data_IF_701215393881
#
_entry.id   IF_701215393881
#
_cell.length_a   1.000
_cell.length_b   1.000
_cell.length_c   1.000
_cell.angle_alpha   90.00
_cell.angle_beta   90.00
_cell.angle_gamma   90.00
#
_symmetry.space_group_name_H-M   'P 1'
#
loop_
_entity.id
_entity.type
_entity.pdbx_description
1 polymer ?
#
# COMPACT_ATOMS: atom_id res chain seq x y z
N UNK A 1 -19.60 16.25 11.97
CA UNK A 1 -19.17 15.71 13.32
C UNK A 1 -19.55 14.52 12.90
N UNK A 2 -18.59 13.98 11.93
CA UNK A 2 -18.57 12.58 11.19
C UNK A 2 -17.65 11.51 12.22
N UNK A 3 -18.88 10.35 12.32
CA UNK A 3 -18.45 9.30 13.69
C UNK A 3 -16.96 8.84 13.24
N UNK A 4 -16.49 8.01 14.23
CA UNK A 4 -14.84 7.81 14.23
C UNK A 4 -15.12 6.06 13.37
N UNK A 5 -16.16 5.53 13.12
CA UNK A 5 -16.72 4.33 12.67
C UNK A 5 -16.31 4.47 11.08
N UNK A 6 -16.79 5.75 10.35
CA UNK A 6 -16.60 6.28 9.31
C UNK A 6 -14.65 5.51 8.49
N UNK A 7 -14.22 5.92 9.74
CA UNK A 7 -12.54 5.83 9.73
C UNK A 7 -12.03 4.15 9.20
N UNK A 8 -13.25 3.31 10.10
CA UNK A 8 -12.38 1.82 10.23
C UNK A 8 -11.72 1.28 11.73
N UNK A 9 -11.74 2.48 12.54
CA UNK A 9 -11.16 2.82 13.52
C UNK A 9 -12.20 2.02 14.70
N UNK A 10 -12.24 0.71 14.92
CA UNK A 10 -13.27 0.18 16.24
C UNK A 10 -12.53 0.26 17.44
N UNK A 11 -11.88 1.04 17.93
CA UNK A 11 -11.63 1.72 19.48
C UNK A 11 -10.69 2.51 19.35
N UNK A 12 -10.79 3.37 21.06
CA UNK A 12 -9.61 4.48 20.72
C UNK A 12 -8.49 4.37 20.84
N UNK A 13 -8.04 3.64 21.56
CA UNK A 13 -6.31 3.50 21.32
C UNK A 13 -6.00 3.16 20.29
N UNK A 14 -6.82 2.95 19.01
CA UNK A 14 -6.48 2.51 17.33
C UNK A 14 -6.32 3.88 17.17
N UNK A 15 -6.95 5.42 17.33
CA UNK A 15 -6.91 6.66 17.13
C UNK A 15 -6.30 7.38 17.86
N UNK A 16 -5.46 6.84 18.89
CA UNK A 16 -4.81 7.51 20.11
C UNK A 16 -3.25 7.14 19.28
N UNK A 17 -3.06 6.02 18.80
CA UNK A 17 -2.00 5.55 18.49
C UNK A 17 -1.38 6.37 16.87
N UNK A 18 -2.83 6.12 16.01
CA UNK A 18 -2.89 6.76 14.77
C UNK A 18 -2.61 8.54 15.29
N UNK A 19 -2.99 9.04 16.10
CA UNK A 19 -2.85 10.56 16.33
C UNK A 19 -1.82 10.99 16.36
N UNK A 20 -0.79 10.31 17.74
CA UNK A 20 0.50 10.17 18.26
C UNK A 20 1.34 10.02 17.24
N UNK A 21 1.10 9.10 16.11
CA UNK A 21 1.95 9.43 15.38
C UNK A 21 1.76 10.50 14.08
N UNK A 22 0.49 10.73 13.49
CA UNK A 22 0.65 11.96 12.85
C UNK A 22 1.51 13.37 13.09
N UNK A 23 1.08 13.58 14.59
CA UNK A 23 1.84 14.54 15.24
C UNK A 23 3.39 14.33 15.78
N UNK A 24 3.84 13.32 15.60
CA UNK A 24 5.43 13.26 16.02
C UNK A 24 5.98 13.45 14.64
N UNK A 25 5.72 13.51 13.87
CA UNK A 25 6.18 13.38 11.97
C UNK A 25 6.05 14.88 11.99
N UNK A 26 6.02 15.87 12.34
CA UNK A 26 5.84 17.17 11.30
C UNK A 26 6.68 17.85 12.11
N UNK A 27 8.07 18.06 10.66
CA UNK A 27 9.57 18.83 10.91
C UNK A 27 8.29 20.46 11.33
N UNK A 28 9.51 21.44 11.89
CA UNK A 28 9.41 22.62 11.91
C UNK A 28 9.01 23.57 10.73
N UNK A 29 7.93 23.92 10.32
CA UNK A 29 8.69 24.69 9.62
C UNK A 29 8.95 25.99 9.27
N UNK A 30 10.29 25.91 8.98
CA UNK A 30 11.26 27.61 9.08
C UNK A 30 10.20 28.49 8.66
N UNK A 31 10.59 29.06 8.88
CA UNK A 31 9.89 30.69 8.70
C UNK A 31 10.72 31.49 7.42
N UNK A 32 10.43 31.28 5.96
CA UNK A 32 10.69 32.36 5.05
C UNK A 32 10.11 33.35 5.12
N UNK A 33 11.37 34.47 5.27
CA UNK A 33 10.33 36.00 4.99
C UNK A 33 10.09 36.06 3.31
N UNK A 34 9.25 36.87 2.90
CA UNK A 34 9.01 36.82 1.85
C UNK A 34 9.80 38.11 1.10
N UNK A 35 10.27 38.19 -0.09
CA UNK A 35 10.97 39.08 -0.91
C UNK A 35 9.96 39.92 -1.25
N UNK A 36 10.42 41.25 -1.05
CA UNK A 36 9.34 42.36 -1.82
C UNK A 36 9.42 42.84 -3.09
N UNK A 37 8.27 42.01 -4.19
CA UNK A 37 8.28 42.01 -5.13
C UNK A 37 7.44 43.64 -5.50
N UNK A 38 8.32 44.21 -6.43
CA UNK A 38 8.35 45.57 -7.24
C UNK A 38 7.35 46.15 -8.07
N UNK A 39 5.77 46.34 -7.84
CA UNK A 39 4.75 46.12 -8.36
C UNK A 39 4.72 47.63 -9.20
N UNK A 40 4.52 47.10 -10.31
CA UNK A 40 4.23 48.07 -11.75
C UNK A 40 2.88 47.75 -12.21
N UNK A 41 1.70 48.55 -12.11
CA UNK A 41 0.65 47.62 -12.91
C UNK A 41 0.49 47.59 -14.43
N UNK A 42 0.58 46.12 -14.71
CA UNK A 42 0.40 45.71 -16.22
C UNK A 42 -1.21 45.50 -16.42
N UNK A 43 -1.72 46.08 -17.46
CA UNK A 43 -3.16 46.07 -18.01
C UNK A 43 -4.03 44.64 -17.62
N UNK A 44 -5.01 45.00 -16.79
CA UNK A 44 -5.81 43.33 -16.85
C UNK A 44 -6.33 43.54 -18.16
N UNK A 45 -6.24 42.36 -19.29
CA UNK A 45 -6.75 41.48 -19.70
C UNK A 45 -7.87 40.37 -18.58
N UNK A 46 -9.06 40.99 -18.42
CA UNK A 46 -10.22 39.80 -17.80
C UNK A 46 -9.89 38.10 -18.67
N UNK A 47 -9.01 37.55 -17.43
CA UNK A 47 -9.31 36.19 -17.64
C UNK A 47 -10.62 35.25 -17.11
N UNK A 48 -11.59 35.43 -17.83
CA UNK A 48 -12.96 34.71 -17.45
C UNK A 48 -12.40 33.51 -17.04
N UNK A 49 -13.10 33.10 -15.21
CA UNK A 49 -13.22 32.15 -14.64
C UNK A 49 -13.57 31.28 -15.32
N UNK A 50 -12.39 30.80 -15.06
CA UNK A 50 -13.02 28.92 -15.22
C UNK A 50 -13.70 28.17 -14.41
N UNK A 51 -15.02 28.10 -14.95
CA UNK A 51 -15.73 27.43 -13.88
C UNK A 51 -15.93 26.39 -14.81
N UNK A 52 -14.48 25.31 -14.75
CA UNK A 52 -15.34 23.66 -15.23
C UNK A 52 -16.19 23.38 -14.35
N UNK A 53 -17.77 22.97 -14.66
CA UNK A 53 -19.16 22.91 -14.23
C UNK A 53 -18.05 20.77 -13.65
N UNK A 54 -19.48 20.46 -12.74
CA UNK A 54 -18.67 19.58 -11.93
C UNK A 54 -18.54 18.05 -12.82
N UNK A 55 -19.85 18.63 -13.40
CA UNK A 55 -19.73 16.68 -14.41
C UNK A 55 -19.34 16.73 -15.66
N UNK A 56 -18.80 17.90 -16.15
CA UNK A 56 -17.48 18.00 -17.30
C UNK A 56 -16.06 17.51 -16.72
N UNK A 57 -16.08 18.11 -15.13
CA UNK A 57 -14.51 17.35 -13.88
C UNK A 57 -15.03 15.34 -14.47
N UNK A 58 -16.29 15.54 -13.45
CA UNK A 58 -16.43 13.78 -13.25
C UNK A 58 -16.25 13.01 -14.55
N UNK A 59 -16.49 13.39 -15.82
CA UNK A 59 -16.47 12.74 -17.77
C UNK A 59 -15.42 13.27 -17.33
N UNK A 60 -14.75 13.95 -17.42
CA UNK A 60 -12.83 13.82 -17.61
C UNK A 60 -12.44 13.01 -16.81
N UNK A 61 -12.69 12.93 -15.04
CA UNK A 61 -12.17 11.90 -14.59
C UNK A 61 -12.15 10.55 -15.33
N UNK A 62 -13.23 9.78 -15.77
CA UNK A 62 -13.81 8.55 -15.82
C UNK A 62 -13.60 8.37 -17.11
N UNK A 63 -13.03 9.61 -18.21
CA UNK A 63 -12.41 8.83 -19.05
C UNK A 63 -10.99 9.48 -19.15
N UNK A 64 -10.22 9.80 -17.92
CA UNK A 64 -8.45 9.29 -18.31
C UNK A 64 -8.50 8.08 -17.34
N UNK A 65 -9.43 7.63 -16.06
CA UNK A 65 -9.42 6.47 -15.74
C UNK A 65 -9.42 5.16 -16.91
N UNK A 66 -10.80 5.27 -17.77
CA UNK A 66 -10.92 4.50 -18.97
C UNK A 66 -9.53 3.91 -19.10
N UNK A 67 -8.87 5.72 -19.78
CA UNK A 67 -7.90 5.10 -20.81
C UNK A 67 -6.56 4.46 -20.01
N UNK A 68 -5.99 5.37 -18.75
CA UNK A 68 -5.27 4.42 -17.73
C UNK A 68 -5.44 2.99 -18.08
N UNK A 69 -7.21 2.37 -17.82
CA UNK A 69 -6.95 1.10 -17.35
C UNK A 69 -6.77 0.26 -18.88
N UNK A 70 -7.32 0.64 -19.66
CA UNK A 70 -6.96 0.38 -21.28
C UNK A 70 -5.48 0.55 -21.52
N UNK A 71 -4.43 1.48 -21.12
CA UNK A 71 -3.20 1.35 -21.20
C UNK A 71 -2.47 0.21 -20.45
N UNK A 72 -2.90 0.13 -19.40
CA UNK A 72 -2.52 -1.25 -18.47
C UNK A 72 -2.97 -2.84 -19.13
N UNK A 73 -3.91 -2.58 -19.67
CA UNK A 73 -4.55 -3.85 -20.18
C UNK A 73 -4.46 -3.95 -22.24
N UNK A 74 -3.70 -3.34 -22.55
CA UNK A 74 -3.89 -3.00 -24.04
C UNK A 74 -2.84 -3.84 -24.58
N UNK A 75 -3.11 -5.31 -25.39
CA UNK A 75 -2.27 -6.28 -25.83
C UNK A 75 -1.31 -5.60 -26.85
N UNK A 76 -0.19 -5.91 -26.68
CA UNK A 76 1.31 -5.76 -27.81
C UNK A 76 2.18 -4.53 -26.70
N UNK A 77 1.73 -4.14 -25.63
CA UNK A 77 3.20 -3.57 -24.55
C UNK A 77 2.80 -4.52 -23.28
N UNK A 78 2.99 -6.06 -23.60
CA UNK A 78 3.08 -7.01 -22.29
C UNK A 78 2.04 -7.31 -21.68
N UNK A 79 0.69 -6.64 -21.67
CA UNK A 79 -0.33 -7.14 -21.07
C UNK A 79 -1.31 -7.89 -21.89
N UNK A 80 -1.36 -9.05 -22.11
CA UNK A 80 -2.80 -9.25 -22.56
C UNK A 80 -4.34 -9.13 -21.34
N UNK A 81 -5.11 -8.91 -22.03
CA UNK A 81 -6.40 -8.90 -20.65
C UNK A 81 -6.34 -10.02 -19.42
N UNK A 82 -5.71 -8.98 -18.31
CA UNK A 82 -5.11 -9.81 -17.57
C UNK A 82 -6.28 -9.67 -16.14
N UNK A 83 -6.72 -10.48 -15.35
CA UNK A 83 -7.72 -10.25 -14.72
C UNK A 83 -7.21 -10.02 -13.66
N UNK A 84 -5.78 -10.42 -13.04
CA UNK A 84 -4.90 -10.22 -11.97
C UNK A 84 -5.15 -8.68 -11.86
N UNK A 85 -4.58 -7.83 -13.31
CA UNK A 85 -4.03 -6.32 -13.28
C UNK A 85 -5.61 -5.35 -13.28
N UNK A 86 -6.78 -5.92 -13.32
CA UNK A 86 -7.84 -5.05 -13.74
C UNK A 86 -8.20 -5.52 -12.05
N UNK A 87 -8.10 -6.75 -11.55
CA UNK A 87 -8.38 -6.73 -9.99
C UNK A 87 -8.04 -5.97 -9.07
N UNK A 88 -6.27 -5.74 -9.22
CA UNK A 88 -5.63 -5.04 -8.45
C UNK A 88 -6.22 -3.37 -8.60
N UNK A 89 -6.45 -2.67 -10.27
CA UNK A 89 -6.83 -1.46 -10.41
C UNK A 89 -8.11 -1.40 -9.89
N UNK A 90 -8.82 -2.05 -10.39
CA UNK A 90 -10.38 -1.50 -9.71
C UNK A 90 -10.67 -2.07 -7.94
N UNK A 91 -10.02 -2.18 -7.24
CA UNK A 91 -10.02 -2.06 -5.91
C UNK A 91 -9.10 -1.09 -5.44
N UNK A 92 -8.06 -0.25 -5.78
CA UNK A 92 -6.99 0.44 -5.93
C UNK A 92 -8.63 1.88 -6.14
N UNK A 93 -8.63 1.90 -7.45
CA UNK A 93 -10.14 2.65 -7.36
C UNK A 93 -10.68 2.91 -6.76
N UNK A 94 -11.75 1.63 -6.47
CA UNK A 94 -12.56 2.00 -5.55
C UNK A 94 -12.51 2.18 -4.37
N UNK A 95 -11.27 2.33 -3.66
CA UNK A 95 -10.78 2.47 -2.19
C UNK A 95 -10.27 3.88 -2.30
N UNK A 96 -10.44 4.63 -3.74
CA UNK A 96 -9.99 5.75 -4.00
C UNK A 96 -8.23 6.32 -3.77
N UNK A 97 -7.64 5.61 -3.62
CA UNK A 97 -6.23 5.84 -3.82
C UNK A 97 -5.43 6.39 -4.84
N UNK A 98 -5.93 7.84 -5.06
CA UNK A 98 -5.38 8.40 -6.16
C UNK A 98 -4.00 9.24 -6.29
N UNK A 99 -2.74 8.30 -5.28
CA UNK A 99 -1.46 8.32 -5.12
C UNK A 99 -0.82 7.15 -5.81
N UNK A 100 -1.98 6.68 -6.53
CA UNK A 100 -1.45 5.57 -7.10
C UNK A 100 -0.27 5.65 -8.88
N UNK A 101 0.42 5.31 -8.67
CA UNK A 101 1.54 4.83 -10.03
C UNK A 101 1.60 3.30 -10.13
N UNK A 102 1.76 3.05 -11.62
CA UNK A 102 1.73 1.80 -12.55
C UNK A 102 2.84 2.23 -13.26
N UNK A 103 3.69 1.36 -12.92
CA UNK A 103 4.85 1.15 -14.19
C UNK A 103 5.12 -0.49 -14.88
N UNK A 104 5.04 -0.93 -16.10
CA UNK A 104 5.65 -1.42 -16.55
C UNK A 104 7.05 -1.87 -16.09
N UNK A 105 7.44 -3.04 -16.62
CA UNK A 105 9.48 -2.82 -15.86
C UNK A 105 9.41 -4.48 -16.97
N UNK A 106 10.91 -4.50 -17.44
CA UNK A 106 10.78 -5.44 -18.38
C UNK A 106 11.12 -6.98 -18.13
N UNK A 107 11.02 -7.85 -18.70
CA UNK A 107 10.79 -8.94 -18.34
C UNK A 107 12.15 -9.65 -17.33
N UNK A 108 13.47 -8.91 -18.07
CA UNK A 108 14.14 -9.07 -17.26
C UNK A 108 14.49 -8.39 -15.57
N UNK A 109 13.45 -8.02 -15.17
CA UNK A 109 13.71 -6.88 -13.58
C UNK A 109 13.91 -7.94 -12.79
N UNK A 110 13.78 -8.70 -12.70
CA UNK A 110 13.80 -9.98 -11.40
C UNK A 110 15.58 -10.28 -11.59
N UNK A 111 16.23 -10.60 -12.67
CA UNK A 111 17.45 -10.50 -12.88
C UNK A 111 18.17 -9.76 -12.39
N UNK A 112 17.84 -8.32 -12.02
CA UNK A 112 18.32 -7.15 -11.86
C UNK A 112 18.73 -6.97 -10.39
N UNK A 113 19.80 -6.68 -9.73
CA UNK A 113 20.12 -6.03 -8.66
C UNK A 113 18.91 -4.98 -8.06
N UNK A 114 18.78 -5.07 -6.72
CA UNK A 114 17.77 -4.11 -5.77
C UNK A 114 18.34 -2.97 -6.40
N UNK A 115 19.97 -2.16 -6.75
CA UNK A 115 20.33 -0.67 -7.11
C UNK A 115 19.30 -0.69 -8.53
N UNK A 116 19.59 -1.93 -9.55
CA UNK A 116 19.41 -1.95 -10.92
C UNK A 116 17.75 -1.47 -10.61
N UNK A 117 17.30 -2.13 -10.19
CA UNK A 117 15.55 -1.75 -9.94
C UNK A 117 14.45 -0.46 -9.96
N UNK A 118 15.94 -0.02 -8.36
CA UNK A 118 15.26 1.06 -7.85
C UNK A 118 15.21 2.18 -9.07
N UNK A 119 16.67 1.92 -10.16
CA UNK A 119 16.58 3.69 -10.90
C UNK A 119 15.61 3.21 -12.29
N UNK A 120 14.91 1.86 -12.36
CA UNK A 120 13.92 2.00 -13.22
C UNK A 120 12.52 2.46 -12.87
N UNK A 121 13.02 2.25 -11.40
CA UNK A 121 11.31 2.90 -10.73
C UNK A 121 11.44 4.21 -10.39
N UNK A 122 12.37 4.70 -10.45
CA UNK A 122 13.03 6.07 -10.15
C UNK A 122 13.23 6.75 -8.74
N UNK A 123 13.37 5.20 -8.06
CA UNK A 123 13.44 5.34 -6.33
C UNK A 123 14.60 5.22 -5.67
N UNK A 124 14.53 4.15 -4.34
CA UNK A 124 15.73 3.99 -3.56
C UNK A 124 15.23 2.69 -3.52
N UNK A 125 16.55 2.61 -2.94
CA UNK A 125 16.25 0.62 -2.50
C UNK A 125 15.53 0.06 -1.67
N UNK A 126 15.23 1.12 -0.17
CA UNK A 126 14.08 1.08 0.68
C UNK A 126 12.49 1.00 0.58
N UNK A 127 12.69 1.57 -0.91
CA UNK A 127 11.01 1.74 -1.25
C UNK A 127 10.96 0.61 -2.29
N UNK A 128 11.60 -0.20 -2.68
CA UNK A 128 11.14 -1.36 -3.16
C UNK A 128 10.84 -2.38 -2.02
N UNK A 129 9.41 -2.77 -1.92
CA UNK A 129 8.88 -3.80 -1.19
C UNK A 129 8.36 -4.97 -2.24
N UNK A 130 8.26 -5.82 -1.27
CA UNK A 130 6.96 -6.74 -1.90
C UNK A 130 6.06 -7.65 -0.52
N UNK A 131 5.27 -8.18 -0.87
CA UNK A 131 4.01 -8.80 -0.42
C UNK A 131 4.58 -10.28 -0.45
N UNK A 132 4.25 -11.21 1.13
CA UNK A 132 4.19 -12.45 1.18
C UNK A 132 3.20 -12.62 1.77
N UNK A 133 3.06 -14.09 1.63
CA UNK A 133 1.47 -14.65 2.34
C UNK A 133 2.04 -15.49 3.65
N UNK A 134 1.75 -15.13 4.88
CA UNK A 134 2.19 -15.63 5.93
C UNK A 134 1.26 -16.80 6.81
N UNK A 135 1.46 -17.87 7.02
CA UNK A 135 0.62 -19.01 7.48
C UNK A 135 1.06 -18.93 8.99
N UNK A 136 -0.17 -18.89 9.72
CA UNK A 136 0.17 -19.52 11.11
C UNK A 136 -0.60 -20.70 11.42
N UNK A 137 0.79 -21.17 11.61
CA UNK A 137 0.70 -23.06 11.53
C UNK A 137 -0.20 -23.43 12.55
N UNK A 138 -0.21 -23.09 13.77
CA UNK A 138 -0.96 -23.59 14.96
C UNK A 138 -2.40 -22.56 15.15
N UNK A 139 -2.71 -22.17 14.15
CA UNK A 139 -4.17 -21.05 13.89
C UNK A 139 -5.13 -22.43 14.70
N UNK A 140 -5.72 -22.08 14.91
CA UNK A 140 -7.52 -22.72 15.53
C UNK A 140 -8.28 -22.25 15.03
N UNK A 141 -9.66 -22.65 14.50
CA UNK A 141 -10.64 -21.96 13.94
C UNK A 141 -11.52 -21.51 14.94
N UNK A 142 -11.27 -22.07 16.28
CA UNK A 142 -12.08 -21.36 17.17
C UNK A 142 -12.54 -19.89 17.28
N UNK A 143 -11.94 -18.52 16.34
CA UNK A 143 -11.81 -17.60 17.12
C UNK A 143 -11.10 -16.62 15.64
N UNK A 144 -11.43 -16.69 14.72
CA UNK A 144 -11.04 -16.31 13.46
C UNK A 144 -11.94 -14.74 13.14
N UNK A 145 -10.81 -13.79 12.90
CA UNK A 145 -11.11 -12.32 12.91
C UNK A 145 -9.96 -11.61 12.10
N UNK A 146 -9.95 -10.16 12.12
CA UNK A 146 -8.82 -9.69 11.31
C UNK A 146 -7.83 -9.25 12.04
N UNK A 147 -7.89 -9.39 13.37
CA UNK A 147 -6.71 -9.49 14.47
C UNK A 147 -6.26 -10.80 14.91
N UNK A 148 -6.53 -11.83 14.18
CA UNK A 148 -6.41 -13.26 14.83
C UNK A 148 -6.81 -13.96 13.41
N UNK A 149 -6.16 -13.78 12.32
CA UNK A 149 -6.41 -14.83 10.86
C UNK A 149 -5.33 -15.96 10.89
N UNK A 150 -5.78 -17.13 10.40
CA UNK A 150 -4.74 -18.19 10.09
C UNK A 150 -3.80 -17.37 8.80
N UNK A 151 -4.13 -16.93 7.82
CA UNK A 151 -3.27 -16.24 6.95
C UNK A 151 -3.27 -14.45 7.14
N UNK A 152 -1.76 -13.35 6.88
CA UNK A 152 -1.73 -12.41 7.17
C UNK A 152 -0.19 -12.31 5.69
N UNK A 153 -1.24 -10.87 4.69
CA UNK A 153 -0.48 -10.91 3.84
C UNK A 153 0.49 -9.37 4.23
N UNK A 154 1.91 -10.04 4.29
CA UNK A 154 2.98 -8.52 4.99
C UNK A 154 3.87 -8.36 3.84
N UNK A 155 3.25 -6.86 3.89
CA UNK A 155 4.23 -5.79 3.06
C UNK A 155 5.63 -5.69 3.83
N UNK A 156 6.92 -6.09 3.09
CA UNK A 156 8.20 -5.27 3.71
C UNK A 156 9.02 -5.20 2.66
N UNK A 157 10.22 -4.19 2.98
CA UNK A 157 10.96 -3.84 2.22
C UNK A 157 11.64 -5.34 1.72
N UNK A 158 12.48 -4.81 0.26
CA UNK A 158 13.01 -6.29 -0.64
C UNK A 158 14.75 -6.30 -0.06
N UNK A 159 15.13 -5.28 0.72
CA UNK A 159 16.27 -5.30 1.54
C UNK A 159 16.37 -5.84 2.88
N UNK A 160 15.38 -6.30 3.55
CA UNK A 160 15.12 -6.51 4.84
C UNK A 160 14.75 -7.80 4.89
N UNK A 161 14.88 -8.61 6.09
CA UNK A 161 14.20 -10.24 6.16
C UNK A 161 13.20 -9.81 7.71
N UNK A 162 12.00 -10.34 6.73
CA UNK A 162 11.08 -10.80 8.11
C UNK A 162 11.46 -11.57 9.56
N UNK A 163 11.12 -10.69 10.62
CA UNK A 163 11.98 -11.37 11.74
C UNK A 163 10.27 -12.13 12.10
N UNK A 164 10.18 -13.27 12.04
CA UNK A 164 9.24 -14.06 12.48
C UNK A 164 8.62 -13.90 14.16
N UNK A 165 9.61 -13.91 15.35
CA UNK A 165 8.95 -14.07 16.37
C UNK A 165 8.84 -12.38 16.90
N UNK A 166 9.06 -11.28 15.96
CA UNK A 166 8.44 -10.02 16.20
C UNK A 166 6.72 -10.39 15.68
N UNK A 167 7.04 -10.90 14.34
CA UNK A 167 5.69 -10.81 13.68
C UNK A 167 4.52 -12.12 14.27
N UNK A 168 5.15 -12.97 15.12
CA UNK A 168 4.12 -13.44 16.13
C UNK A 168 3.81 -12.32 17.54
N UNK A 169 4.98 -11.29 17.57
CA UNK A 169 4.05 -10.47 19.11
C UNK A 169 3.44 -9.36 18.82
N UNK A 170 3.73 -9.24 17.48
CA UNK A 170 2.74 -8.01 17.29
C UNK A 170 1.24 -8.54 16.25
N UNK A 171 1.17 -10.02 15.86
CA UNK A 171 -0.11 -10.29 15.79
C UNK A 171 -0.72 -10.50 16.86
N UNK A 172 -0.08 -10.86 17.68
CA UNK A 172 -0.88 -11.25 19.37
C UNK A 172 -0.90 -9.75 20.10
N UNK A 173 -0.62 -9.00 19.79
CA UNK A 173 -0.66 -7.41 20.29
C UNK A 173 -1.67 -7.51 19.83
N UNK A 174 -2.32 -7.54 18.85
CA UNK A 174 -3.87 -6.64 18.03
C UNK A 174 -4.64 -6.73 19.09
N UNK A 175 -4.67 -7.94 19.14
CA UNK A 175 -6.00 -8.75 20.44
C UNK A 175 -5.64 -8.02 21.74
N UNK A 176 -7.15 -7.15 22.54
CA UNK A 176 -7.01 -6.70 23.98
C UNK A 176 -5.82 -7.56 24.82
N UNK A 177 -5.68 -7.56 25.53
CA UNK A 177 -4.72 -8.45 26.40
C UNK A 177 -5.78 -9.69 26.96
N UNK A 178 -7.17 -9.33 27.63
CA UNK A 178 -7.94 -10.40 27.90
C UNK A 178 -8.09 -11.32 26.64
N UNK A 179 -7.75 -11.08 25.94
CA UNK A 179 -8.38 -12.16 24.66
C UNK A 179 -7.30 -12.74 24.03
N UNK A 180 -5.98 -12.36 24.21
CA UNK A 180 -4.41 -12.66 23.60
C UNK A 180 -4.51 -14.36 24.14
N UNK A 181 -4.13 -15.30 23.09
CA UNK A 181 -3.80 -16.46 22.74
C UNK A 181 -2.53 -16.68 23.29
N UNK A 182 -2.30 -17.85 23.68
CA UNK A 182 -0.53 -17.60 24.32
C UNK A 182 0.14 -17.65 22.85
N UNK A 183 1.33 -17.38 23.50
CA UNK A 183 2.60 -17.41 22.17
C UNK A 183 2.63 -18.56 21.60
N UNK A 184 2.13 -19.58 21.76
CA UNK A 184 2.45 -20.95 21.23
C UNK A 184 1.33 -21.35 20.14
N UNK A 185 0.27 -20.47 20.08
CA UNK A 185 -0.90 -20.43 19.25
C UNK A 185 -0.57 -19.26 17.87
N UNK A 186 0.86 -19.12 18.36
CA UNK A 186 1.77 -18.09 16.79
C UNK A 186 2.60 -18.29 16.41
N UNK A 187 2.58 -19.59 14.92
CA UNK A 187 3.63 -20.19 14.63
C UNK A 187 4.19 -19.69 13.04
N UNK A 188 4.65 -18.70 12.43
CA UNK A 188 4.37 -17.96 10.94
C UNK A 188 5.35 -18.68 10.37
N UNK A 189 5.34 -18.66 9.37
CA UNK A 189 5.81 -19.43 8.13
C UNK A 189 5.55 -18.96 6.71
N UNK A 190 6.18 -19.00 5.80
CA UNK A 190 5.78 -18.19 4.36
C UNK A 190 4.69 -19.52 4.22
N UNK A 191 3.45 -19.01 3.66
CA UNK A 191 2.16 -20.32 3.52
C UNK A 191 2.81 -21.06 1.77
N UNK A 192 1.98 -21.92 2.01
CA UNK A 192 2.57 -22.59 0.48
C UNK A 192 2.24 -21.55 -1.00
N UNK A 193 2.96 -22.57 -1.97
CA UNK A 193 2.37 -21.94 -3.28
C UNK A 193 1.18 -22.01 -3.39
N UNK A 194 1.07 -22.75 -3.46
CA UNK A 194 -0.84 -23.70 -3.76
C UNK A 194 -1.68 -22.28 -2.58
N UNK A 195 -1.50 -22.12 -1.51
CA UNK A 195 -2.27 -21.60 -0.55
C UNK A 195 -2.16 -20.08 -1.16
N UNK A 196 -1.56 -19.49 -1.16
CA UNK A 196 -0.90 -18.17 -1.63
C UNK A 196 -1.69 -17.89 -2.99
N UNK A 197 -1.42 -18.85 -3.97
CA UNK A 197 -2.48 -18.65 -5.22
C UNK A 197 -3.82 -18.52 -5.00
N UNK A 198 -3.84 -19.69 -4.14
CA UNK A 198 -5.16 -19.53 -4.08
C UNK A 198 -6.17 -18.47 -3.12
N UNK A 199 -4.81 -18.15 -2.30
CA UNK A 199 -6.10 -16.32 -1.56
C UNK A 199 -5.69 -15.67 -2.18
N UNK A 200 -4.51 -15.32 -2.67
CA UNK A 200 -4.42 -14.27 -3.16
C UNK A 200 -4.80 -13.96 -4.44
N UNK A 201 -4.70 -15.11 -5.60
CA UNK A 201 -4.98 -14.25 -6.62
C UNK A 201 -4.32 -14.61 -7.53
N UNK A 202 -2.73 -14.58 -7.18
CA UNK A 202 -1.69 -14.16 -7.86
C UNK A 202 -0.70 -15.32 -8.41
N UNK A 203 0.18 -15.45 -8.79
CA UNK A 203 1.71 -16.07 -9.30
C UNK A 203 2.77 -15.52 -8.23
N UNK A 204 3.35 -16.29 -8.43
CA UNK A 204 4.82 -15.89 -7.93
C UNK A 204 5.11 -14.52 -8.24
N UNK A 205 5.68 -13.79 -7.62
CA UNK A 205 6.22 -12.09 -8.35
C UNK A 205 5.11 -11.30 -8.51
N UNK A 206 4.03 -11.69 -8.28
CA UNK A 206 2.55 -10.74 -9.03
C UNK A 206 2.14 -10.51 -7.97
N UNK A 207 2.45 -11.00 -6.66
CA UNK A 207 1.31 -10.44 -5.28
C UNK A 207 1.13 -9.16 -5.10
N UNK A 208 -0.23 -8.39 -4.80
CA UNK A 208 -0.61 -7.07 -4.98
C UNK A 208 -1.28 -7.52 -3.17
N UNK A 209 -0.96 -6.14 -2.77
CA UNK A 209 -1.85 -6.14 -1.35
C UNK A 209 -2.95 -5.74 -1.42
N UNK A 210 -3.75 -5.10 -3.16
CA UNK A 210 -5.00 -5.16 -3.48
C UNK A 210 -5.25 -6.32 -4.67
N UNK A 211 -6.91 -6.50 -4.41
CA UNK A 211 -7.28 -7.07 -5.53
C UNK A 211 -6.96 -8.60 -5.26
N UNK A 212 -7.11 -9.14 -3.99
CA UNK A 212 -7.28 -10.35 -3.44
C UNK A 212 -8.04 -10.68 -3.63
N UNK A 213 -7.92 -12.30 -3.53
CA UNK A 213 -9.59 -13.17 -3.66
C UNK A 213 -10.12 -13.88 -2.54
N UNK A 214 -9.59 -13.47 -1.66
CA UNK A 214 -9.86 -13.56 -0.09
C UNK A 214 -10.14 -12.42 0.95
N UNK A 215 -10.20 -12.29 1.75
CA UNK A 215 -10.56 -11.16 2.52
C UNK A 215 -8.80 -11.22 3.36
N UNK A 216 -7.54 -11.16 3.46
CA UNK A 216 -6.67 -11.31 4.09
C UNK A 216 -6.62 -10.54 4.81
N UNK A 217 -6.14 -9.67 6.14
CA UNK A 217 -6.07 -8.98 6.32
C UNK A 217 -4.26 -8.34 6.01
N UNK A 218 -4.11 -7.14 6.08
CA UNK A 218 -2.77 -7.00 5.41
C UNK A 218 -1.79 -6.08 6.40
N UNK A 219 -0.44 -6.75 6.51
CA UNK A 219 0.71 -5.77 7.31
C UNK A 219 1.40 -5.30 6.52
N UNK A 220 1.93 -3.97 7.07
CA UNK A 220 2.66 -2.96 6.50
C UNK A 220 3.45 -3.47 7.43
N UNK A 221 5.24 -3.19 6.97
CA UNK A 221 6.40 -3.15 8.17
C UNK A 221 6.55 -1.65 8.00
N UNK A 222 6.77 -1.60 9.83
CA UNK A 222 6.73 -0.14 10.33
C UNK A 222 8.14 0.27 9.64
N UNK A 223 9.45 -0.26 9.20
CA UNK A 223 10.33 0.62 8.05
C UNK A 223 10.02 1.23 7.19
N UNK A 224 8.61 0.89 6.56
CA UNK A 224 8.18 0.87 5.53
C UNK A 224 7.30 2.78 5.81
N UNK A 225 6.64 2.44 7.09
CA UNK A 225 5.52 3.79 7.52
C UNK A 225 6.63 4.91 7.41
N UNK A 226 7.72 4.85 7.65
CA UNK A 226 8.75 5.40 8.10
C UNK A 226 10.00 6.29 6.93
N UNK A 227 9.60 5.32 6.09
CA UNK A 227 10.48 6.42 4.91
C UNK A 227 10.57 7.77 5.12
N UNK A 228 12.03 7.99 4.68
CA UNK A 228 12.18 9.83 4.51
C UNK A 228 11.30 10.27 3.48
N UNK A 229 11.33 9.37 2.24
CA UNK A 229 10.10 9.85 1.38
C UNK A 229 9.20 8.87 1.06
N UNK A 230 7.56 8.91 2.16
CA UNK A 230 6.70 8.03 1.91
C UNK A 230 5.81 8.13 0.70
N UNK A 231 6.60 6.82 -0.01
CA UNK A 231 6.19 6.30 -0.86
C UNK A 231 7.14 5.12 -1.41
N UNK A 232 5.98 3.94 -1.50
CA UNK A 232 6.79 2.78 -2.01
C UNK A 232 6.16 2.11 -2.92
N UNK A 233 7.04 0.85 -3.72
CA UNK A 233 6.83 0.33 -4.65
C UNK A 233 6.15 -1.19 -4.21
N UNK A 234 5.55 -1.74 -4.56
CA UNK A 234 4.64 -3.31 -4.36
C UNK A 234 4.58 -3.61 -5.78
N UNK A 235 3.84 -5.39 -5.75
CA UNK A 235 3.48 -5.61 -7.14
C UNK A 235 1.96 -5.46 -7.48
N UNK A 236 2.16 -5.42 -8.72
CA UNK A 236 0.57 -4.82 -9.58
C UNK A 236 -0.50 -5.64 -9.85
N UNK A 237 0.31 -6.93 -9.42
CA UNK A 237 -1.03 -7.84 -9.88
C UNK A 237 -0.56 -8.50 -11.30
N UNK A 238 1.06 -8.74 -11.84
CA UNK A 238 1.47 -8.83 -13.09
C UNK A 238 2.94 -9.05 -12.71
N UNK A 239 3.44 -10.09 -13.07
CA UNK A 239 5.53 -9.83 -12.52
C UNK A 239 6.01 -8.68 -13.32
N UNK A 240 5.48 -8.61 -14.41
CA UNK A 240 5.97 -7.20 -14.79
C UNK A 240 5.28 -6.11 -14.64
N UNK A 241 4.34 -5.84 -13.48
CA UNK A 241 4.09 -4.39 -13.26
C UNK A 241 4.13 -4.28 -12.32
N UNK A 242 3.90 -2.75 -11.56
CA UNK A 242 4.66 -2.28 -10.15
C UNK A 242 3.83 -1.24 -10.07
N UNK A 243 2.59 -1.54 -8.71
CA UNK A 243 2.21 -0.61 -8.69
C UNK A 243 3.25 0.61 -7.16
N UNK A 244 3.34 1.94 -7.40
CA UNK A 244 3.87 2.70 -6.61
C UNK A 244 2.18 3.33 -5.32
N UNK A 245 2.91 3.73 -4.50
CA UNK A 245 1.81 4.56 -3.38
C UNK A 245 2.58 5.40 -2.56
N UNK A 246 1.57 6.02 -2.11
CA UNK A 246 1.90 7.00 -1.17
C UNK A 246 1.32 6.07 0.38
N UNK A 247 2.44 5.81 1.52
CA UNK A 247 2.21 5.03 2.89
C UNK A 247 0.91 5.52 3.40
N UNK A 248 0.39 7.05 3.32
CA UNK A 248 -1.22 7.52 3.95
C UNK A 248 -1.93 6.70 3.37
N UNK A 249 -2.11 6.69 1.84
CA UNK A 249 -3.20 6.25 1.02
C UNK A 249 -2.88 4.99 1.20
N UNK A 250 -2.24 3.88 0.87
CA UNK A 250 -1.75 2.33 1.93
C UNK A 250 -2.32 2.02 2.98
N UNK A 251 -2.00 3.01 4.42
CA UNK A 251 -3.13 3.09 5.21
C UNK A 251 -4.31 3.99 5.35
N UNK A 252 -4.79 4.23 4.67
CA UNK A 252 -6.20 4.42 4.43
C UNK A 252 -7.30 3.35 3.99
N UNK A 253 -6.41 2.43 2.81
CA UNK A 253 -6.67 0.99 2.75
C UNK A 253 -7.40 0.19 3.66
N UNK A 254 -6.67 -0.05 4.70
CA UNK A 254 -6.81 -0.81 5.87
C UNK A 254 -5.35 -1.20 6.45
N UNK A 255 -4.07 -0.87 5.83
CA UNK A 255 -3.11 -1.77 6.27
C UNK A 255 -2.93 -1.61 7.76
N UNK A 256 -2.28 -2.66 8.60
CA UNK A 256 -1.58 -2.65 9.68
C UNK A 256 -0.28 -2.35 9.65
N UNK A 257 0.28 -1.58 10.96
CA UNK A 257 1.58 -1.03 11.02
C UNK A 257 2.18 -2.25 12.19
N UNK A 258 3.12 -2.86 11.94
CA UNK A 258 3.62 -3.78 12.69
C UNK A 258 5.44 -3.93 12.68
N UNK A 259 5.64 -3.94 13.82
CA UNK A 259 7.62 -3.75 13.62
C UNK A 259 7.78 -5.29 13.57
N UNK A 260 8.29 -5.54 11.98
CA UNK A 260 8.07 -7.32 11.80
C UNK A 260 9.44 -7.15 10.97
N UNK A 261 10.37 -6.52 11.14
CA UNK A 261 11.55 -6.58 10.26
C UNK A 261 12.88 -6.69 10.94
N UNK A 262 13.91 -7.18 10.48
CA UNK A 262 15.22 -7.17 10.90
C UNK A 262 16.14 -6.27 9.56
N UNK A 263 16.75 -5.24 9.62
CA UNK A 263 17.55 -4.74 8.95
C UNK A 263 18.88 -5.62 8.52
N UNK A 264 19.09 -5.60 6.97
CA UNK A 264 20.44 -6.41 7.33
C UNK A 264 21.27 -5.63 6.70
#
# INVERSE_FOLDING_TARGET
>A
MQSFESWGFHDEAQVLKYYTYITSTSAPILSVSPPTADCSPTTTSAEAPLTLDLATLEKRITELESKMLIELETPGRRGGNDECVSRVYDEVKSLKQYSSLWTWVPKTYYKLSLPERSKILRTTVPQLCKSMLMENKSFKDTNSNSQNSRFYLVVVQYCSSIDVKKLEGEVRGLLPVKDRLTSKDYTFSVAKETDSDDLTGFKHNSVSPFGLCSKIPVILDKSIAHLETPFFWMGGGHPDLKLGMSVNDFLKAGGIVCDIDVDK
#
